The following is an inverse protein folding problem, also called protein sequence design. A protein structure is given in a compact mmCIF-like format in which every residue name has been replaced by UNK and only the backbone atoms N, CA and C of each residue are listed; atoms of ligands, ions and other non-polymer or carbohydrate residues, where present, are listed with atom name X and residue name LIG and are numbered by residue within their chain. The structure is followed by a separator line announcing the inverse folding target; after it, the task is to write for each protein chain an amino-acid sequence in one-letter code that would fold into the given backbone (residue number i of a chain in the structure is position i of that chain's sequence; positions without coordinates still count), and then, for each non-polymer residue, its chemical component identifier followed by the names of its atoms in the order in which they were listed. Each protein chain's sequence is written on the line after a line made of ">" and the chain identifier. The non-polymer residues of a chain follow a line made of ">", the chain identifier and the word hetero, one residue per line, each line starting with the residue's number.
data_IF_947586320202
#
_entry.id   IF_947586320202
#
_cell.length_a   1.000
_cell.length_b   1.000
_cell.length_c   1.000
_cell.angle_alpha   90.00
_cell.angle_beta   90.00
_cell.angle_gamma   90.00
#
_symmetry.space_group_name_H-M   'P 1'
#
loop_
_entity.id
_entity.type
_entity.pdbx_description
1 polymer ?
#
# COMPACT_ATOMS: atom_id res chain seq x y z
N UNK A 1 68.36 -46.42 63.28
CA UNK A 1 68.46 -45.08 62.53
C UNK A 1 67.88 -45.18 61.03
N UNK A 2 67.46 -44.75 60.81
CA UNK A 2 66.89 -44.31 59.43
C UNK A 2 67.88 -43.32 58.50
N UNK A 3 68.53 -43.82 57.66
CA UNK A 3 69.75 -43.34 56.85
C UNK A 3 69.15 -42.78 55.26
N UNK A 4 68.10 -41.50 55.24
CA UNK A 4 67.59 -41.16 54.31
C UNK A 4 68.67 -40.78 53.40
N UNK A 5 68.14 -41.58 52.19
CA UNK A 5 69.77 -41.99 51.06
C UNK A 5 69.06 -40.49 50.13
N UNK A 6 70.49 -39.89 49.45
CA UNK A 6 70.70 -38.95 49.00
C UNK A 6 69.94 -38.87 47.47
N UNK A 7 69.71 -39.87 47.28
CA UNK A 7 68.48 -40.31 45.57
C UNK A 7 67.29 -40.21 46.46
N UNK A 8 66.63 -40.22 47.67
CA UNK A 8 65.44 -39.92 47.55
C UNK A 8 65.16 -38.40 47.59
N UNK A 9 65.90 -37.69 48.62
CA UNK A 9 66.04 -36.23 48.18
C UNK A 9 66.13 -35.67 46.66
N UNK A 10 66.77 -36.15 45.42
CA UNK A 10 66.95 -36.02 44.31
C UNK A 10 65.31 -35.88 43.68
N UNK A 11 65.08 -36.93 44.02
CA UNK A 11 63.66 -38.00 43.51
C UNK A 11 62.25 -36.51 43.92
N UNK A 12 62.53 -36.40 45.50
CA UNK A 12 61.76 -35.74 46.23
C UNK A 12 61.65 -33.94 45.75
N UNK A 13 62.90 -33.61 45.14
CA UNK A 13 62.86 -32.43 44.38
C UNK A 13 62.32 -32.10 42.87
N UNK A 14 62.45 -33.30 42.68
CA UNK A 14 61.73 -33.52 40.68
C UNK A 14 60.35 -33.41 41.09
N UNK A 15 59.73 -34.28 42.07
CA UNK A 15 58.54 -34.44 42.61
C UNK A 15 57.88 -33.13 42.71
N UNK A 16 58.23 -32.72 43.55
CA UNK A 16 58.22 -31.37 44.29
C UNK A 16 57.90 -30.25 42.94
N UNK A 17 58.59 -30.18 42.00
CA UNK A 17 58.89 -29.01 41.43
C UNK A 17 57.60 -29.58 39.93
N UNK A 18 57.21 -30.94 39.79
CA UNK A 18 56.19 -31.33 39.05
C UNK A 18 55.14 -30.97 40.11
N UNK A 19 54.86 -31.20 41.25
CA UNK A 19 53.82 -30.77 41.87
C UNK A 19 53.26 -28.88 41.73
N UNK A 20 54.61 -28.72 41.97
CA UNK A 20 54.52 -27.00 41.46
C UNK A 20 53.37 -26.68 40.36
N UNK A 21 54.38 -27.14 39.28
CA UNK A 21 53.80 -26.95 38.38
C UNK A 21 52.71 -27.82 37.34
N UNK A 22 52.44 -28.46 37.79
CA UNK A 22 50.73 -29.31 37.52
C UNK A 22 49.61 -28.95 38.77
N UNK A 23 49.96 -28.05 40.01
CA UNK A 23 49.13 -27.12 40.94
C UNK A 23 49.37 -26.00 39.95
N UNK A 24 49.82 -25.14 39.68
CA UNK A 24 50.24 -24.07 38.80
C UNK A 24 48.99 -24.15 37.37
N UNK A 25 49.35 -25.31 36.38
CA UNK A 25 48.52 -25.72 35.56
C UNK A 25 47.37 -25.54 35.47
N UNK A 26 46.79 -26.74 36.81
CA UNK A 26 45.05 -26.86 36.97
C UNK A 26 44.53 -24.96 37.82
N UNK A 27 45.62 -24.38 38.56
CA UNK A 27 44.98 -23.15 38.81
C UNK A 27 45.02 -22.48 37.66
N UNK A 28 45.96 -22.18 36.85
CA UNK A 28 46.22 -21.26 34.84
C UNK A 28 44.99 -21.63 34.34
N UNK A 29 44.35 -23.33 34.17
CA UNK A 29 43.42 -23.70 32.92
C UNK A 29 41.83 -23.10 34.28
N UNK A 30 41.81 -23.18 35.58
CA UNK A 30 40.74 -23.00 35.94
C UNK A 30 40.17 -21.17 35.99
N UNK A 31 41.54 -20.49 35.98
CA UNK A 31 41.09 -19.18 35.54
C UNK A 31 40.89 -18.74 34.07
N UNK A 32 41.78 -19.95 33.24
CA UNK A 32 41.18 -19.47 31.99
C UNK A 32 39.83 -19.99 31.69
N UNK A 33 39.14 -20.78 32.21
CA UNK A 33 37.49 -20.89 32.31
C UNK A 33 36.93 -20.45 33.14
N UNK A 34 36.98 -19.81 33.96
CA UNK A 34 36.26 -18.69 34.71
C UNK A 34 36.13 -17.31 33.80
N UNK A 35 37.58 -16.85 33.55
CA UNK A 35 37.61 -15.26 32.73
C UNK A 35 37.83 -15.49 31.54
N UNK A 36 37.68 -16.54 30.50
CA UNK A 36 37.78 -16.32 29.43
C UNK A 36 36.33 -17.76 28.62
N UNK A 37 36.43 -18.57 29.45
CA UNK A 37 35.01 -19.63 29.03
C UNK A 37 34.12 -18.92 29.75
N UNK A 38 33.40 -18.79 30.99
CA UNK A 38 32.16 -18.44 31.06
C UNK A 38 32.15 -17.05 30.06
N UNK A 39 32.39 -16.01 30.07
CA UNK A 39 31.95 -15.05 29.50
C UNK A 39 32.13 -15.38 27.78
N UNK A 40 32.78 -15.50 27.20
CA UNK A 40 32.36 -16.28 25.75
C UNK A 40 31.19 -17.10 25.60
N UNK A 41 30.85 -17.90 26.62
CA UNK A 41 29.97 -18.92 26.32
C UNK A 41 28.63 -17.48 26.71
N UNK A 42 28.91 -17.14 27.16
CA UNK A 42 27.36 -15.83 27.62
C UNK A 42 27.29 -15.54 25.91
N UNK A 43 28.64 -14.72 25.36
CA UNK A 43 28.13 -14.00 24.46
C UNK A 43 28.17 -14.81 23.25
N UNK A 44 28.23 -16.21 23.03
CA UNK A 44 27.81 -17.34 22.09
C UNK A 44 26.46 -17.80 22.13
N UNK A 45 25.61 -17.65 23.57
CA UNK A 45 24.37 -17.99 23.55
C UNK A 45 23.66 -16.74 23.62
N UNK A 46 23.89 -15.02 23.59
CA UNK A 46 23.40 -14.13 23.31
C UNK A 46 23.70 -14.31 21.56
N UNK A 47 24.58 -14.65 20.86
CA UNK A 47 25.11 -14.09 19.34
C UNK A 47 23.90 -15.53 18.92
N UNK A 48 23.53 -16.77 19.53
CA UNK A 48 23.06 -17.64 19.13
C UNK A 48 21.14 -17.32 18.82
N UNK A 49 21.22 -16.71 20.15
CA UNK A 49 19.59 -15.99 20.12
C UNK A 49 19.42 -15.71 19.33
N UNK A 50 20.20 -14.22 19.03
CA UNK A 50 19.65 -13.34 17.79
C UNK A 50 19.98 -14.03 16.39
N UNK A 51 20.90 -14.70 15.84
CA UNK A 51 20.64 -15.82 15.07
C UNK A 51 19.01 -16.40 14.63
N UNK A 52 19.17 -16.75 15.87
CA UNK A 52 17.13 -17.56 15.73
C UNK A 52 16.58 -16.16 15.70
N UNK A 53 16.49 -14.77 16.26
CA UNK A 53 15.53 -14.09 16.44
C UNK A 53 15.85 -13.53 15.06
N UNK A 54 16.78 -13.37 14.34
CA UNK A 54 17.40 -12.40 13.18
C UNK A 54 16.62 -13.18 11.97
N UNK A 55 15.72 -14.38 11.97
CA UNK A 55 15.07 -15.05 11.25
C UNK A 55 13.42 -14.80 11.29
N UNK A 56 12.73 -13.44 11.94
CA UNK A 56 11.72 -13.15 11.87
C UNK A 56 12.17 -11.99 11.08
N UNK A 57 11.03 -11.70 9.72
CA UNK A 57 11.24 -10.77 9.41
C UNK A 57 10.49 -9.32 10.08
N UNK A 58 11.38 -8.51 9.94
CA UNK A 58 10.68 -7.32 10.83
C UNK A 58 9.64 -6.71 9.92
N UNK A 59 8.53 -7.05 10.10
CA UNK A 59 7.10 -6.72 9.35
C UNK A 59 7.17 -5.41 9.23
N UNK A 60 8.10 -4.60 8.38
CA UNK A 60 8.00 -3.03 8.45
C UNK A 60 6.57 -3.27 6.90
N UNK A 61 5.74 -4.11 7.14
CA UNK A 61 4.38 -3.89 5.79
C UNK A 61 3.29 -2.97 6.85
N UNK A 62 3.25 -1.91 5.67
CA UNK A 62 2.34 -0.89 5.79
C UNK A 62 0.72 -1.43 5.65
N UNK A 63 -0.10 -1.31 6.89
CA UNK A 63 -1.63 -1.94 6.50
C UNK A 63 -2.35 -0.19 6.65
N UNK A 64 -1.95 0.39 6.97
CA UNK A 64 -2.97 1.80 6.69
C UNK A 64 -3.30 1.75 5.40
N UNK A 65 -4.96 1.50 5.25
CA UNK A 65 -4.77 1.81 3.82
C UNK A 65 -5.06 3.92 3.65
N UNK A 66 -4.73 3.72 2.36
CA UNK A 66 -5.20 5.22 1.77
C UNK A 66 -6.60 5.93 1.93
N UNK A 67 -6.36 7.10 2.09
CA UNK A 67 -7.39 8.33 1.64
C UNK A 67 -8.56 7.87 0.63
N UNK A 68 -9.53 7.64 0.82
CA UNK A 68 -10.82 7.63 -0.51
C UNK A 68 -10.49 8.41 -1.54
N UNK A 69 -10.03 8.51 -3.33
CA UNK A 69 -10.52 9.24 -3.83
C UNK A 69 -11.52 10.43 -4.13
N UNK A 70 -10.85 11.44 -4.57
CA UNK A 70 -12.21 12.87 -4.18
C UNK A 70 -11.98 13.24 -5.85
N UNK A 71 -13.45 13.08 -6.47
CA UNK A 71 -13.46 13.03 -8.02
C UNK A 71 -14.21 14.13 -8.04
N UNK A 72 -13.66 15.18 -9.30
CA UNK A 72 -13.96 16.96 -9.16
C UNK A 72 -14.50 16.69 -10.69
N UNK A 73 -15.50 18.05 -10.95
CA UNK A 73 -15.79 18.01 -12.55
C UNK A 73 -16.49 17.30 -13.24
N UNK A 74 -17.45 17.19 -12.57
CA UNK A 74 -18.49 16.41 -13.07
C UNK A 74 -19.83 17.22 -13.68
N UNK A 75 -20.61 16.64 -14.97
CA UNK A 75 -21.69 17.17 -15.43
C UNK A 75 -22.67 16.57 -14.61
N UNK A 76 -23.92 17.40 -14.09
CA UNK A 76 -24.65 16.49 -14.03
C UNK A 76 -25.73 15.84 -14.73
N UNK A 77 -26.07 16.35 -16.43
CA UNK A 77 -26.13 15.85 -17.27
C UNK A 77 -25.37 16.30 -18.90
N UNK A 78 -24.86 15.11 -19.86
CA UNK A 78 -24.57 15.54 -20.77
C UNK A 78 -25.18 15.07 -21.80
N UNK A 79 -24.98 15.76 -23.29
CA UNK A 79 -25.58 14.95 -24.65
C UNK A 79 -23.97 13.87 -25.16
N UNK A 80 -22.87 14.30 -24.82
CA UNK A 80 -21.77 13.58 -24.99
C UNK A 80 -21.56 12.55 -24.37
N UNK A 81 -21.35 11.75 -25.74
CA UNK A 81 -20.54 9.92 -24.45
C UNK A 81 -19.37 9.67 -24.28
N UNK A 82 -18.82 11.08 -24.05
CA UNK A 82 -17.26 11.37 -23.40
C UNK A 82 -17.18 12.63 -22.84
N UNK A 83 -16.57 12.38 -21.64
CA UNK A 83 -16.39 13.26 -20.58
C UNK A 83 -14.84 12.94 -20.23
N UNK A 84 -14.34 14.46 -19.94
CA UNK A 84 -13.01 14.12 -18.85
C UNK A 84 -12.93 14.70 -17.70
N UNK A 85 -12.62 14.27 -16.36
CA UNK A 85 -12.63 14.84 -14.91
C UNK A 85 -11.36 14.73 -14.41
N UNK A 86 -11.39 15.34 -13.32
CA UNK A 86 -10.22 15.18 -12.56
C UNK A 86 -9.96 14.71 -10.96
N UNK A 87 -9.14 14.37 -9.95
CA UNK A 87 -9.35 14.07 -9.00
C UNK A 87 -8.26 13.94 -8.09
N UNK A 88 -8.25 13.82 -6.98
CA UNK A 88 -7.35 13.73 -5.91
C UNK A 88 -7.32 12.24 -5.30
N UNK A 89 -5.52 11.77 -5.02
CA UNK A 89 -5.98 10.32 -4.23
C UNK A 89 -4.36 10.80 -3.93
N UNK A 90 -3.99 9.36 -3.10
CA UNK A 90 -2.81 9.40 -2.35
C UNK A 90 -1.95 9.44 -3.46
N UNK A 91 -0.71 10.38 -3.30
CA UNK A 91 0.56 10.11 -4.30
C UNK A 91 0.70 8.89 -4.50
N UNK A 92 1.35 8.75 -5.50
CA UNK A 92 2.26 7.36 -6.18
C UNK A 92 0.92 5.96 -5.77
N UNK A 93 -0.25 6.17 -5.44
CA UNK A 93 -1.44 5.25 -5.14
C UNK A 93 -1.81 5.40 -6.66
N UNK A 94 -2.57 4.14 -6.90
CA UNK A 94 -3.17 3.49 -8.29
C UNK A 94 -4.85 3.66 -7.98
N UNK A 95 -5.19 4.62 -8.75
CA UNK A 95 -6.46 4.79 -8.36
C UNK A 95 -7.18 4.01 -9.58
N UNK A 96 -8.37 2.70 -9.41
CA UNK A 96 -9.25 2.19 -10.16
C UNK A 96 -10.37 3.28 -10.65
N UNK A 97 -11.28 3.55 -11.46
CA UNK A 97 -12.45 4.15 -11.80
C UNK A 97 -13.37 3.13 -11.98
N UNK A 98 -14.44 3.05 -11.69
CA UNK A 98 -15.71 2.04 -12.15
C UNK A 98 -16.78 2.55 -12.56
N UNK A 99 -17.49 2.41 -13.59
CA UNK A 99 -18.72 2.99 -13.77
C UNK A 99 -19.70 1.71 -13.56
N UNK A 100 -20.90 1.81 -12.78
CA UNK A 100 -21.59 0.72 -12.45
C UNK A 100 -20.72 0.06 -11.40
N UNK A 101 -20.73 -1.03 -11.72
CA UNK A 101 -19.45 -2.07 -11.29
C UNK A 101 -18.31 -2.99 -12.10
N UNK A 102 -18.57 -2.50 -13.28
CA UNK A 102 -17.27 -2.61 -14.01
C UNK A 102 -15.86 -1.69 -14.21
N UNK A 103 -14.83 -1.97 -14.14
CA UNK A 103 -13.44 -1.24 -13.51
C UNK A 103 -13.46 -0.85 -15.32
N UNK A 104 -13.05 0.71 -15.11
CA UNK A 104 -13.53 1.21 -16.87
C UNK A 104 -11.63 2.19 -17.37
N UNK A 105 -11.46 2.50 -16.39
CA UNK A 105 -9.45 2.81 -16.04
C UNK A 105 -9.16 2.85 -14.66
N UNK A 106 -7.29 2.60 -14.93
CA UNK A 106 -6.75 2.51 -13.72
C UNK A 106 -5.77 3.71 -13.81
N UNK A 107 -5.48 4.50 -12.77
CA UNK A 107 -4.45 5.36 -12.76
C UNK A 107 -3.68 5.43 -11.80
N UNK A 108 -2.21 6.02 -12.04
CA UNK A 108 -0.96 5.81 -11.63
C UNK A 108 -0.54 8.03 -11.13
N UNK A 109 -1.32 8.14 -9.51
CA UNK A 109 -1.68 9.27 -9.13
C UNK A 109 -0.04 10.05 -9.28
N UNK A 110 0.71 11.15 -9.42
CA UNK A 110 1.54 11.63 -9.16
C UNK A 110 1.77 12.55 -8.00
N UNK A 111 2.90 12.79 -7.82
CA UNK A 111 3.80 13.16 -6.84
C UNK A 111 2.24 14.48 -5.86
N UNK A 112 2.17 14.83 -7.06
CA UNK A 112 1.02 16.01 -6.55
C UNK A 112 -0.35 15.77 -6.07
N UNK A 113 -0.52 14.50 -5.91
CA UNK A 113 -1.89 14.13 -5.27
C UNK A 113 -2.85 14.30 -6.51
N UNK A 114 -2.72 14.59 -7.97
CA UNK A 114 -3.84 15.39 -8.85
C UNK A 114 -3.37 14.35 -9.55
N UNK A 115 -4.78 13.54 -10.44
CA UNK A 115 -4.89 12.86 -11.51
C UNK A 115 -6.02 13.15 -12.70
N UNK A 116 -6.37 12.72 -14.15
CA UNK A 116 -6.72 13.67 -14.67
C UNK A 116 -7.44 12.00 -15.62
N UNK A 117 -8.35 12.23 -16.26
CA UNK A 117 -9.15 11.20 -16.76
C UNK A 117 -9.91 11.49 -17.99
N UNK A 118 -9.61 11.35 -19.31
CA UNK A 118 -9.85 11.39 -20.42
C UNK A 118 -10.84 10.70 -21.11
N UNK A 119 -11.70 11.05 -22.07
CA UNK A 119 -12.41 10.49 -22.44
C UNK A 119 -13.05 9.27 -22.20
N UNK A 120 -13.45 9.38 -20.73
CA UNK A 120 -14.48 8.32 -19.90
C UNK A 120 -15.89 8.56 -20.98
N UNK A 121 -16.05 7.17 -21.30
CA UNK A 121 -17.08 6.40 -22.56
C UNK A 121 -18.62 6.27 -21.65
N UNK A 122 -19.64 6.81 -21.79
CA UNK A 122 -21.11 6.75 -20.85
C UNK A 122 -21.66 6.23 -21.61
N UNK A 123 -22.58 5.12 -20.75
CA UNK A 123 -23.69 4.45 -21.66
C UNK A 123 -25.49 5.66 -21.56
N UNK A 124 -26.00 5.04 -22.51
CA UNK A 124 -27.01 6.24 -22.64
C UNK A 124 -28.25 6.07 -21.42
N UNK A 125 -28.49 7.16 -20.63
CA UNK A 125 -29.48 6.57 -19.34
C UNK A 125 -28.51 7.37 -18.41
N UNK A 126 -28.38 6.45 -17.21
CA UNK A 126 -27.57 6.48 -15.41
C UNK A 126 -26.76 6.46 -15.76
N UNK A 127 -25.62 6.90 -15.27
CA UNK A 127 -24.20 6.07 -14.80
C UNK A 127 -23.09 6.42 -13.71
N UNK A 128 -23.16 5.51 -12.90
CA UNK A 128 -22.83 5.96 -11.64
C UNK A 128 -21.01 5.85 -11.65
N UNK A 129 -20.47 6.45 -11.42
CA UNK A 129 -19.46 6.69 -10.94
C UNK A 129 -18.48 6.97 -9.39
N UNK A 130 -17.55 6.02 -9.67
CA UNK A 130 -16.79 6.28 -8.30
C UNK A 130 -15.45 5.64 -8.31
N UNK A 131 -14.08 5.35 -7.56
CA UNK A 131 -13.26 5.17 -7.60
C UNK A 131 -12.29 4.70 -6.00
N UNK A 132 -11.71 3.66 -5.80
CA UNK A 132 -10.58 2.85 -5.51
C UNK A 132 -9.55 3.59 -5.48
N UNK A 133 -8.63 3.57 -4.58
CA UNK A 133 -7.27 4.01 -4.46
C UNK A 133 -6.47 2.70 -3.57
N UNK A 134 -5.21 2.25 -4.43
CA UNK A 134 -4.72 1.19 -3.63
C UNK A 134 -3.22 1.93 -3.44
N UNK A 135 -2.68 1.87 -2.63
CA UNK A 135 -0.93 2.20 -1.65
C UNK A 135 -0.15 1.49 -2.32
N UNK A 136 1.10 1.77 -2.25
CA UNK A 136 2.48 0.86 -3.05
C UNK A 136 2.22 -0.36 -2.34
N UNK A 137 2.10 -0.53 -1.01
CA UNK A 137 2.46 -1.61 0.10
C UNK A 137 0.55 -2.63 -0.11
N UNK A 138 0.12 -1.99 -1.27
CA UNK A 138 -1.43 -2.69 -1.83
C UNK A 138 -2.81 -2.78 -0.93
N UNK A 139 -2.57 -1.67 -0.06
CA UNK A 139 -3.71 -1.53 0.78
C UNK A 139 -4.60 -1.21 0.31
N UNK A 140 -5.82 -1.40 0.29
CA UNK A 140 -7.53 -0.32 -0.58
C UNK A 140 -8.06 0.96 0.09
N UNK A 141 -8.07 1.95 -0.24
CA UNK A 141 -9.53 2.43 0.41
C UNK A 141 -10.90 1.91 0.49
N UNK A 142 -11.71 2.59 1.21
CA UNK A 142 -12.90 2.58 1.07
C UNK A 142 -14.06 3.40 -0.41
N UNK A 143 -14.63 2.86 -0.84
CA UNK A 143 -15.51 3.53 -2.06
C UNK A 143 -15.23 5.50 -1.74
N UNK A 144 -14.81 5.65 -3.06
CA UNK A 144 -15.32 6.97 -3.24
C UNK A 144 -16.49 7.32 -2.97
N UNK A 145 -17.05 9.02 -2.97
CA UNK A 145 -18.37 9.15 -3.08
C UNK A 145 -19.01 8.80 -4.54
N UNK A 146 -20.32 8.31 -4.70
CA UNK A 146 -20.66 7.87 -5.95
C UNK A 146 -21.07 9.23 -6.95
N UNK A 147 -20.61 9.44 -7.96
CA UNK A 147 -21.08 10.39 -8.52
C UNK A 147 -22.32 9.97 -10.11
N UNK A 148 -23.39 10.73 -10.15
CA UNK A 148 -24.46 10.39 -10.98
C UNK A 148 -24.14 11.28 -12.10
N UNK A 149 -23.63 10.85 -13.33
CA UNK A 149 -24.36 11.23 -14.51
C UNK A 149 -25.28 10.92 -15.69
N UNK A 150 -26.25 11.96 -16.16
CA UNK A 150 -26.83 11.53 -16.44
C UNK A 150 -26.59 11.66 -18.34
N UNK A 151 -26.59 10.59 -19.16
CA UNK A 151 -26.38 10.57 -20.40
C UNK A 151 -27.77 10.75 -21.65
N UNK A 152 -27.71 11.58 -22.37
CA UNK A 152 -28.78 11.63 -23.45
C UNK A 152 -28.79 12.56 -24.56
N UNK A 153 -28.66 11.87 -25.60
CA UNK A 153 -28.26 12.31 -27.15
C UNK A 153 -29.57 12.39 -27.77
N UNK A 154 -30.71 11.48 -27.54
CA UNK A 154 -31.77 11.90 -28.08
C UNK A 154 -32.86 12.88 -28.33
N UNK A 155 -32.44 13.76 -29.44
CA UNK A 155 -33.33 14.82 -29.77
C UNK A 155 -34.67 14.74 -29.78
N UNK A 156 -35.19 15.75 -29.02
CA UNK A 156 -36.90 15.83 -29.05
C UNK A 156 -37.39 15.66 -30.29
N UNK A 157 -38.48 14.66 -30.23
CA UNK A 157 -39.20 14.86 -31.42
C UNK A 157 -40.17 16.09 -31.81
N UNK A 158 -40.17 16.46 -32.93
CA UNK A 158 -41.25 17.86 -32.75
C UNK A 158 -42.10 17.70 -33.61
N UNK A 159 -43.39 17.66 -33.46
CA UNK A 159 -44.56 17.68 -34.37
C UNK A 159 -45.50 18.94 -34.45
N UNK A 160 -45.62 19.28 -35.23
CA UNK A 160 -46.27 20.67 -36.35
C UNK A 160 -47.93 20.56 -36.37
N UNK A 161 -48.74 20.24 -35.34
CA UNK A 161 -49.52 19.77 -35.52
C UNK A 161 -50.69 21.23 -36.35
N UNK A 162 -50.12 22.26 -35.94
CA UNK A 162 -50.57 23.10 -36.72
C UNK A 162 -50.04 24.33 -37.18
N UNK A 163 -50.26 25.17 -37.83
CA UNK A 163 -51.09 24.89 -39.30
C UNK A 163 -50.55 23.47 -40.08
N UNK A 164 -52.06 23.01 -40.19
CA UNK A 164 -51.51 22.56 -41.39
C UNK A 164 -51.68 22.67 -42.68
N UNK A 165 -50.49 22.20 -43.62
CA UNK A 165 -50.41 22.64 -44.81
C UNK A 165 -51.38 22.84 -46.11
N UNK A 166 -51.89 23.86 -46.35
CA UNK A 166 -52.90 24.67 -47.53
C UNK A 166 -53.89 24.98 -46.41
N UNK A 167 -54.02 25.18 -44.86
CA UNK A 167 -54.84 25.99 -44.20
C UNK A 167 -55.43 28.00 -44.11
N UNK A 168 -56.47 27.82 -44.90
CA UNK A 168 -56.09 29.70 -44.71
C UNK A 168 -57.33 29.65 -44.54
N UNK A 169 -57.03 30.70 -43.62
CA UNK A 169 -58.27 31.75 -42.73
C UNK A 169 -59.00 32.51 -43.40
N UNK A 170 -60.07 32.21 -43.65
CA UNK A 170 -61.19 33.18 -43.87
C UNK A 170 -61.07 34.02 -43.30
N UNK A 171 -60.68 35.55 -43.97
CA UNK A 171 -61.10 36.55 -43.11
C UNK A 171 -62.11 37.31 -44.04
N UNK A 172 -63.18 37.28 -42.43
CA UNK A 172 -64.36 38.00 -42.37
C UNK A 172 -64.26 39.07 -43.98
N UNK A 173 -65.04 38.94 -44.98
CA UNK A 173 -65.54 39.86 -46.04
C UNK A 173 -65.75 41.18 -45.42
N UNK A 174 -64.70 42.15 -45.14
CA UNK A 174 -65.36 43.31 -44.71
C UNK A 174 -66.15 44.09 -46.27
N UNK A 175 -67.12 44.05 -45.92
CA UNK A 175 -68.46 45.41 -47.28
C UNK A 175 -68.00 46.15 -46.26
N UNK A 176 -67.50 47.25 -47.28
CA UNK A 176 -67.34 48.74 -47.03
C UNK A 176 -68.65 49.16 -48.22
N UNK A 177 -69.69 49.78 -47.24
CA UNK A 177 -71.25 50.02 -48.21
C UNK A 177 -71.20 51.63 -48.67
N UNK A 178 -71.13 51.58 -49.65
CA UNK A 178 -70.88 53.11 -50.98
C UNK A 178 -72.26 53.84 -50.36
#
# INVERSE_FOLDING_TARGET
>A
MKKSSWLARKEEKRNIRQAIFYGGLTIFLALTIVFLGIPTLIKMAIFLGNLRASSLPIETKDTIPPNPPVLISFPEATNSARFSFSGFAEPASIVEIFLGATPVRQIIVGNEGIFNIDNLSLTLGKNEIYAIATDESGNKSSQSEKITVWYDNVPPNLEIIQPQDKTTWETSKIEIIG
#
